data_IF_881529958576
#
_entry.id   IF_881529958576
#
_cell.length_a   1.000
_cell.length_b   1.000
_cell.length_c   1.000
_cell.angle_alpha   90.00
_cell.angle_beta   90.00
_cell.angle_gamma   90.00
#
_symmetry.space_group_name_H-M   'P 1'
#
loop_
_entity.id
_entity.type
_entity.pdbx_description
1 polymer ?
#
# COMPACT_ATOMS: atom_id res chain seq x y z
N UNK A 1 14.91 3.30 6.51
CA UNK A 1 16.75 4.03 6.48
C UNK A 1 17.24 2.51 6.50
N UNK A 2 18.64 2.69 5.95
CA UNK A 2 19.50 1.52 6.18
C UNK A 2 20.57 1.91 7.38
N UNK A 3 20.84 0.68 8.04
CA UNK A 3 22.14 1.03 9.12
C UNK A 3 23.27 2.18 9.00
N UNK A 4 23.55 2.38 7.95
CA UNK A 4 24.53 3.18 7.35
C UNK A 4 23.91 4.51 7.38
N UNK A 5 23.15 4.83 6.89
CA UNK A 5 22.05 5.92 7.06
C UNK A 5 21.97 6.16 8.44
N UNK A 6 21.46 5.29 9.07
CA UNK A 6 21.01 5.80 10.89
C UNK A 6 22.21 6.11 11.24
N UNK A 7 23.41 5.52 11.25
CA UNK A 7 25.09 5.98 12.07
C UNK A 7 25.47 7.15 11.44
N UNK A 8 25.20 7.62 10.60
CA UNK A 8 25.11 9.14 9.36
C UNK A 8 24.39 10.08 10.21
N UNK A 9 23.39 9.90 10.34
CA UNK A 9 22.54 10.69 11.42
C UNK A 9 22.04 10.98 12.42
N UNK A 10 22.82 9.71 13.30
CA UNK A 10 23.18 9.91 14.68
C UNK A 10 24.17 10.72 15.02
N UNK A 11 24.83 11.03 14.04
CA UNK A 11 26.45 11.63 14.65
C UNK A 11 25.62 13.28 13.83
N UNK A 12 25.23 13.08 12.95
CA UNK A 12 24.44 14.29 12.68
C UNK A 12 23.72 15.63 13.61
N UNK A 13 22.76 14.54 14.46
CA UNK A 13 21.54 15.18 15.00
C UNK A 13 22.35 15.09 16.36
N UNK A 14 23.51 14.22 16.63
CA UNK A 14 24.57 14.47 17.93
C UNK A 14 23.61 13.46 18.69
N UNK A 15 23.08 12.25 18.90
CA UNK A 15 22.24 11.19 19.30
C UNK A 15 23.46 10.69 20.14
N UNK A 16 23.11 10.02 21.44
CA UNK A 16 23.42 8.80 22.37
C UNK A 16 22.65 7.54 21.90
N UNK A 17 23.52 6.58 21.83
CA UNK A 17 22.50 5.36 21.99
C UNK A 17 21.66 4.89 22.70
N UNK A 18 21.31 5.46 24.13
CA UNK A 18 20.24 5.86 25.13
C UNK A 18 19.69 6.50 24.88
N UNK A 19 19.38 7.43 24.11
CA UNK A 19 18.76 8.19 23.52
C UNK A 19 17.96 7.68 22.20
N UNK A 20 18.50 6.92 21.58
CA UNK A 20 18.09 6.11 20.33
C UNK A 20 17.28 4.83 20.73
N UNK A 21 17.82 4.23 21.95
CA UNK A 21 17.21 3.50 22.55
C UNK A 21 15.86 3.70 23.26
N UNK A 22 15.64 4.85 23.89
CA UNK A 22 14.64 5.74 24.68
C UNK A 22 13.25 5.66 23.48
N UNK A 23 13.79 6.11 22.34
CA UNK A 23 13.19 7.32 21.02
C UNK A 23 12.52 5.72 20.38
N UNK A 24 13.36 4.80 20.00
CA UNK A 24 13.03 3.48 18.96
C UNK A 24 11.96 2.34 19.93
N UNK A 25 12.33 2.13 21.12
CA UNK A 25 11.59 1.23 21.94
C UNK A 25 13.05 0.20 22.05
N UNK A 26 13.82 -0.06 21.33
CA UNK A 26 14.50 -1.10 20.93
C UNK A 26 15.51 -1.27 22.46
N UNK A 27 16.37 -2.45 22.95
CA UNK A 27 16.96 -2.48 24.26
C UNK A 27 18.43 -1.80 23.71
N UNK A 28 18.81 -0.94 24.78
CA UNK A 28 20.15 -0.27 24.72
C UNK A 28 21.09 -1.62 24.18
N UNK A 29 21.22 -2.11 24.78
CA UNK A 29 22.23 -3.36 24.12
C UNK A 29 22.41 -3.51 22.77
N UNK A 30 20.72 -3.63 22.40
CA UNK A 30 20.93 -4.39 20.87
C UNK A 30 21.32 -3.36 20.35
N UNK A 31 20.84 -1.43 20.32
CA UNK A 31 21.23 -0.47 19.92
C UNK A 31 23.05 -0.15 19.66
N UNK A 32 23.44 -0.65 20.58
CA UNK A 32 25.20 -0.73 20.88
C UNK A 32 25.67 -1.37 19.67
N UNK A 33 25.00 -2.99 19.88
CA UNK A 33 25.81 -3.77 19.10
C UNK A 33 25.49 -3.32 17.68
N UNK A 34 24.62 -3.11 17.19
CA UNK A 34 24.09 -2.70 15.73
C UNK A 34 24.76 -1.07 14.79
N UNK A 35 24.98 -0.23 16.42
CA UNK A 35 25.57 1.07 15.25
C UNK A 35 26.98 0.74 15.51
N UNK A 36 27.82 -0.33 16.91
CA UNK A 36 29.34 -0.86 16.74
C UNK A 36 29.50 -1.63 15.60
N UNK A 37 28.23 -2.21 14.98
CA UNK A 37 28.77 -3.13 13.76
C UNK A 37 28.50 -4.17 14.21
N UNK A 38 28.93 -4.98 15.50
CA UNK A 38 28.88 -6.47 16.20
C UNK A 38 27.71 -6.84 15.43
N UNK A 39 26.43 -6.55 15.31
CA UNK A 39 24.99 -7.16 14.54
C UNK A 39 25.20 -6.42 13.16
N UNK A 40 26.04 -7.38 12.38
CA UNK A 40 26.36 -7.60 10.73
C UNK A 40 24.36 -7.42 9.63
N UNK A 41 24.05 -8.18 10.56
CA UNK A 41 22.52 -8.01 9.82
C UNK A 41 21.51 -7.95 10.69
N UNK A 42 20.74 -6.98 11.62
CA UNK A 42 19.98 -6.94 12.29
C UNK A 42 18.61 -7.33 11.64
N UNK A 43 17.47 -7.69 12.21
CA UNK A 43 16.38 -8.01 12.25
C UNK A 43 15.54 -6.51 11.39
N UNK A 44 14.45 -7.15 10.19
CA UNK A 44 14.29 -5.82 10.16
C UNK A 44 13.13 -5.53 11.14
N UNK A 45 12.23 -5.75 12.29
CA UNK A 45 11.46 -5.08 12.56
C UNK A 45 12.66 -4.33 13.86
N UNK A 46 13.70 -4.46 13.82
CA UNK A 46 14.65 -3.77 14.72
C UNK A 46 15.21 -2.92 14.40
N UNK A 47 15.23 -2.81 12.32
CA UNK A 47 15.49 -1.48 11.87
C UNK A 47 14.50 -0.84 11.55
N UNK A 48 13.23 -1.17 11.62
CA UNK A 48 11.72 -0.11 11.73
C UNK A 48 11.82 0.34 12.89
N UNK A 49 12.11 -0.08 13.91
CA UNK A 49 11.54 0.29 15.55
C UNK A 49 12.91 1.59 15.48
N UNK A 50 14.12 1.35 15.19
CA UNK A 50 15.22 1.93 15.30
C UNK A 50 14.79 3.27 14.66
N UNK A 51 14.20 2.84 13.32
CA UNK A 51 14.09 4.39 12.34
C UNK A 51 13.28 5.29 12.95
N UNK A 52 12.19 4.92 14.06
CA UNK A 52 11.51 5.93 14.64
C UNK A 52 12.36 6.84 15.75
N UNK A 53 13.38 6.54 16.00
CA UNK A 53 13.98 7.42 16.82
C UNK A 53 14.85 9.05 16.20
N UNK A 54 14.60 8.70 14.63
CA UNK A 54 14.82 9.75 13.83
C UNK A 54 13.98 10.52 13.00
N UNK A 55 14.01 11.99 13.21
CA UNK A 55 13.11 12.83 12.16
C UNK A 55 13.36 12.73 11.23
N UNK A 56 12.17 12.60 10.10
CA UNK A 56 12.03 12.82 9.01
C UNK A 56 11.82 14.45 8.97
N UNK A 57 12.77 14.55 7.82
CA UNK A 57 13.13 16.11 7.42
C UNK A 57 12.01 16.46 6.63
N UNK A 58 11.45 17.45 6.66
CA UNK A 58 9.85 17.87 6.65
C UNK A 58 10.19 18.55 5.28
N UNK A 59 9.36 17.74 4.19
CA UNK A 59 9.47 17.83 2.76
C UNK A 59 8.63 19.44 2.56
N UNK A 60 9.17 20.18 2.29
CA UNK A 60 8.60 21.31 1.76
C UNK A 60 7.85 21.50 0.45
N UNK A 61 7.11 21.49 0.41
CA UNK A 61 6.24 21.37 -1.00
C UNK A 61 6.28 22.85 -1.39
N UNK A 62 6.83 23.21 -2.89
CA UNK A 62 6.53 24.03 -3.68
C UNK A 62 5.88 23.75 -4.56
N UNK A 63 4.32 24.49 -4.84
CA UNK A 63 3.82 24.18 -6.48
C UNK A 63 4.10 25.06 -7.18
N UNK A 64 3.96 24.67 -8.58
CA UNK A 64 4.28 25.60 -9.93
C UNK A 64 3.81 27.18 -9.52
N UNK A 65 3.06 27.60 -8.31
CA UNK A 65 2.64 29.40 -8.08
C UNK A 65 3.82 29.52 -7.33
N UNK A 66 4.85 28.54 -6.91
CA UNK A 66 5.81 29.24 -5.29
C UNK A 66 5.05 29.52 -4.24
N UNK A 67 4.03 28.71 -4.25
CA UNK A 67 3.39 28.42 -2.53
C UNK A 67 4.24 27.35 -1.58
N UNK A 68 4.17 28.00 -0.48
CA UNK A 68 4.43 27.00 0.59
C UNK A 68 3.67 25.82 1.01
N UNK A 69 3.60 24.26 1.12
CA UNK A 69 2.71 23.89 1.90
C UNK A 69 3.17 23.03 2.85
N UNK A 70 3.05 22.95 4.13
CA UNK A 70 3.39 22.46 5.28
C UNK A 70 2.80 21.15 5.39
N UNK A 71 3.11 19.83 5.95
CA UNK A 71 2.96 18.63 6.01
C UNK A 71 3.66 18.37 7.64
N UNK A 72 2.36 18.92 8.41
CA UNK A 72 2.91 18.61 9.93
C UNK A 72 2.29 17.14 10.31
N UNK A 73 3.00 16.63 10.83
CA UNK A 73 2.85 15.45 11.57
C UNK A 73 3.83 15.45 13.06
N UNK A 74 3.84 16.44 13.78
CA UNK A 74 4.54 15.81 14.72
C UNK A 74 3.79 14.89 15.92
N UNK A 75 4.11 14.24 16.62
CA UNK A 75 3.52 13.30 17.77
C UNK A 75 4.37 13.83 18.78
N UNK A 76 3.13 14.87 19.53
CA UNK A 76 3.83 15.23 21.04
C UNK A 76 3.98 14.38 22.19
N UNK A 77 4.51 14.76 22.72
CA UNK A 77 5.15 14.08 23.80
C UNK A 77 3.76 13.28 24.94
N UNK A 78 4.02 12.35 25.62
CA UNK A 78 2.66 11.98 26.43
C UNK A 78 2.09 12.29 28.02
N UNK A 79 2.60 14.08 27.60
CA UNK A 79 2.11 14.68 28.69
C UNK A 79 1.34 15.57 29.06
N UNK A 80 0.77 15.72 27.68
CA UNK A 80 -0.52 16.84 27.35
C UNK A 80 -1.51 16.58 26.93
N UNK A 81 -1.69 15.10 27.76
CA UNK A 81 -3.25 14.38 27.48
C UNK A 81 -3.59 15.23 28.80
N UNK A 82 -4.08 15.80 29.15
CA UNK A 82 -5.17 16.51 30.10
C UNK A 82 -5.70 17.74 29.53
N UNK A 83 -6.82 18.02 29.02
CA UNK A 83 -7.29 19.47 28.43
C UNK A 83 -8.55 19.07 27.43
N UNK A 84 -9.95 19.05 27.64
CA UNK A 84 -11.06 19.07 27.35
C UNK A 84 -10.86 19.34 25.64
N UNK A 85 -11.95 18.02 25.20
CA UNK A 85 -12.48 18.27 24.03
C UNK A 85 -13.48 19.75 23.39
N UNK A 86 -12.89 20.14 22.41
CA UNK A 86 -13.84 21.21 22.21
C UNK A 86 -13.87 20.96 20.51
N UNK A 87 -15.01 20.38 19.81
CA UNK A 87 -14.59 20.11 18.53
C UNK A 87 -14.98 21.19 17.78
N UNK A 88 -13.87 21.51 16.73
CA UNK A 88 -14.42 22.85 15.71
C UNK A 88 -13.60 22.35 14.19
N UNK A 89 -14.37 21.42 13.68
CA UNK A 89 -15.24 20.95 12.19
C UNK A 89 -16.46 20.75 12.28
N UNK A 90 -17.54 21.35 11.77
CA UNK A 90 -18.75 21.05 11.90
C UNK A 90 -18.93 20.50 10.28
N UNK A 91 -19.38 19.28 10.84
CA UNK A 91 -19.57 18.79 9.26
C UNK A 91 -19.00 16.86 9.19
N UNK A 92 -18.43 16.51 10.23
CA UNK A 92 -18.30 15.04 10.54
C UNK A 92 -19.63 14.69 10.40
N UNK A 93 -20.41 13.93 9.16
CA UNK A 93 -21.43 12.85 9.19
C UNK A 93 -20.57 11.73 10.25
N UNK A 94 -21.71 11.84 10.90
CA UNK A 94 -21.86 10.83 12.12
C UNK A 94 -21.59 9.61 11.60
N UNK A 95 -20.57 8.62 12.60
CA UNK A 95 -19.29 7.54 11.75
C UNK A 95 -20.64 6.85 11.53
N UNK A 96 -20.74 6.08 9.88
CA UNK A 96 -21.84 5.28 9.47
C UNK A 96 -21.15 4.10 10.23
N UNK A 97 -20.94 3.64 11.04
CA UNK A 97 -21.08 2.15 11.99
C UNK A 97 -22.00 1.62 11.29
N UNK A 98 -22.65 1.40 10.25
CA UNK A 98 -23.52 0.59 9.58
C UNK A 98 -22.77 0.05 8.33
N UNK A 99 -21.85 -0.43 7.73
CA UNK A 99 -21.37 -1.15 6.83
C UNK A 99 -19.97 -1.82 7.35
N UNK A 100 -19.45 -2.03 8.56
CA UNK A 100 -18.64 -2.93 8.92
C UNK A 100 -18.99 -4.44 10.05
N UNK A 101 -19.25 -5.00 9.40
CA UNK A 101 -19.88 -6.31 10.39
C UNK A 101 -18.35 -6.34 11.05
N UNK A 102 -18.12 -5.81 12.50
CA UNK A 102 -16.96 -6.10 13.18
C UNK A 102 -16.98 -7.25 13.61
N UNK A 103 -15.85 -8.51 12.66
CA UNK A 103 -16.09 -9.79 12.92
C UNK A 103 -15.00 -10.15 13.79
N UNK A 104 -15.02 -10.95 14.97
CA UNK A 104 -14.38 -10.99 15.92
C UNK A 104 -14.67 -9.91 16.94
N UNK A 105 -15.87 -9.83 17.43
CA UNK A 105 -15.98 -8.86 18.38
C UNK A 105 -15.85 -9.48 20.28
N UNK A 106 -15.57 -10.87 19.82
CA UNK A 106 -15.58 -11.93 20.83
C UNK A 106 -16.55 -12.74 21.31
N UNK A 107 -17.70 -12.54 20.78
CA UNK A 107 -19.14 -13.12 20.57
C UNK A 107 -19.06 -14.29 19.87
N UNK A 108 -19.50 -15.68 20.30
CA UNK A 108 -19.54 -16.69 19.19
C UNK A 108 -21.07 -16.63 19.41
N UNK A 109 -21.74 -16.71 17.53
CA UNK A 109 -22.77 -16.48 17.54
C UNK A 109 -22.93 -18.01 16.40
N UNK A 110 -23.98 -18.76 16.85
CA UNK A 110 -24.60 -19.93 16.33
C UNK A 110 -25.06 -19.60 14.82
N UNK A 111 -24.64 -20.53 13.86
CA UNK A 111 -25.07 -20.52 12.68
C UNK A 111 -24.08 -19.38 11.90
N UNK A 112 -22.87 -18.72 12.41
CA UNK A 112 -21.66 -18.16 11.48
C UNK A 112 -21.05 -18.99 10.73
N UNK A 113 -21.67 -18.69 9.66
CA UNK A 113 -20.28 -19.06 8.41
C UNK A 113 -19.24 -19.33 8.70
N UNK A 114 -18.08 -18.38 9.46
CA UNK A 114 -17.23 -18.14 10.02
C UNK A 114 -17.19 -18.59 11.55
N UNK A 115 -17.34 -20.09 11.65
CA UNK A 115 -16.46 -20.90 12.53
C UNK A 115 -15.13 -21.13 13.06
N UNK A 116 -14.54 -20.68 11.50
CA UNK A 116 -13.02 -20.31 11.71
C UNK A 116 -12.33 -19.52 12.27
N UNK A 117 -13.06 -18.59 12.53
CA UNK A 117 -12.72 -17.23 13.47
C UNK A 117 -13.44 -16.99 14.95
N UNK A 118 -13.64 -18.08 15.29
CA UNK A 118 -13.81 -18.10 16.87
C UNK A 118 -12.97 -17.49 17.97
N UNK A 119 -13.71 -16.99 18.82
CA UNK A 119 -12.20 -16.33 20.22
C UNK A 119 -10.61 -15.49 19.06
N UNK A 120 -11.11 -15.15 17.61
CA UNK A 120 -9.93 -14.20 17.23
C UNK A 120 -10.51 -12.62 16.75
N UNK A 121 -9.30 -11.83 16.92
CA UNK A 121 -10.13 -10.43 17.03
C UNK A 121 -9.00 -10.27 15.37
N UNK A 122 -9.41 -9.07 14.64
CA UNK A 122 -8.81 -8.09 13.71
C UNK A 122 -7.73 -8.37 14.03
N UNK A 123 -6.15 -8.74 13.25
CA UNK A 123 -4.75 -9.11 13.60
C UNK A 123 -4.41 -10.24 14.06
N UNK A 124 -5.31 -11.15 13.96
CA UNK A 124 -4.74 -12.67 14.63
C UNK A 124 -4.91 -13.25 13.21
N UNK A 125 -5.35 -12.98 12.33
CA UNK A 125 -6.35 -14.24 10.92
C UNK A 125 -4.97 -14.20 10.36
N UNK A 126 -4.95 -15.76 9.60
CA UNK A 126 -4.38 -16.23 8.86
C UNK A 126 -4.34 -17.04 7.48
N UNK A 127 -4.01 -16.92 6.80
CA UNK A 127 -3.94 -17.55 5.09
C UNK A 127 -5.31 -18.89 5.35
N UNK A 128 -4.86 -19.27 6.55
CA UNK A 128 -5.63 -20.91 6.95
C UNK A 128 -7.25 -20.42 7.19
N UNK A 129 -7.36 -19.16 7.82
CA UNK A 129 -8.70 -18.47 8.01
C UNK A 129 -9.45 -17.69 7.11
N UNK A 130 -8.30 -17.25 6.08
CA UNK A 130 -8.66 -16.87 4.76
C UNK A 130 -9.35 -17.57 3.89
N UNK A 131 -8.29 -18.68 3.51
CA UNK A 131 -8.98 -19.58 2.95
C UNK A 131 -10.43 -20.75 3.22
N UNK A 132 -10.76 -20.36 4.21
CA UNK A 132 -11.80 -21.10 5.03
C UNK A 132 -13.15 -19.95 4.63
N UNK A 133 -12.90 -18.65 4.45
CA UNK A 133 -13.54 -17.78 3.79
C UNK A 133 -14.98 -18.15 2.38
N UNK A 134 -15.95 -18.21 2.33
CA UNK A 134 -16.22 -19.11 1.53
C UNK A 134 -16.47 -17.67 0.26
N UNK A 135 -16.21 -18.22 -1.13
CA UNK A 135 -15.99 -17.41 -2.35
C UNK A 135 -16.62 -16.50 -3.09
N UNK A 136 -18.20 -16.28 -2.02
CA UNK A 136 -19.29 -15.38 -2.67
C UNK A 136 -18.87 -14.00 -1.69
N UNK A 137 -17.83 -14.23 -0.92
CA UNK A 137 -17.01 -13.22 0.17
C UNK A 137 -15.79 -12.97 -0.82
N UNK A 138 -15.31 -11.55 -1.38
CA UNK A 138 -14.72 -10.75 -1.53
C UNK A 138 -13.63 -10.30 -0.27
N UNK A 139 -12.96 -10.58 0.23
CA UNK A 139 -11.53 -10.08 0.86
C UNK A 139 -10.33 -9.66 0.74
N UNK A 140 -9.30 -8.94 1.39
CA UNK A 140 -8.48 -9.10 1.45
C UNK A 140 -8.17 -9.34 3.03
N UNK A 141 -6.23 -9.99 3.02
CA UNK A 141 -5.84 -9.84 4.53
C UNK A 141 -4.66 -9.28 4.52
N UNK A 142 -4.34 -8.61 5.06
CA UNK A 142 -3.31 -7.76 5.49
C UNK A 142 -2.65 -7.58 6.42
N UNK A 143 -1.64 -8.32 7.26
CA UNK A 143 -1.12 -8.12 8.62
C UNK A 143 -2.09 -8.93 9.51
N UNK A 144 -2.83 -10.28 9.17
CA UNK A 144 -3.69 -10.59 9.82
C UNK A 144 -5.29 -9.90 10.12
N UNK A 145 -5.23 -9.02 9.51
CA UNK A 145 -6.87 -7.98 9.17
C UNK A 145 -7.36 -8.26 8.18
N UNK A 146 -8.31 -8.29 8.16
CA UNK A 146 -9.84 -8.96 7.16
C UNK A 146 -10.30 -7.43 6.49
N UNK A 147 -10.22 -6.94 5.62
CA UNK A 147 -11.27 -5.93 4.59
C UNK A 147 -11.71 -6.82 3.98
N UNK A 148 -13.09 -6.33 3.88
CA UNK A 148 -14.00 -6.21 3.00
C UNK A 148 -13.76 -5.68 1.41
N UNK A 149 -14.22 -6.13 0.29
CA UNK A 149 -14.05 -5.68 -1.01
C UNK A 149 -15.54 -5.54 -1.54
N UNK A 150 -15.51 -3.88 -1.85
CA UNK A 150 -16.91 -3.46 -2.74
C UNK A 150 -16.59 -4.32 -3.58
N UNK A 151 -17.96 -4.05 -4.39
CA UNK A 151 -18.61 -4.74 -5.99
C UNK A 151 -17.83 -3.08 -6.53
N UNK A 152 -16.74 -3.25 -7.62
CA UNK A 152 -16.09 -2.25 -8.48
C UNK A 152 -17.18 -1.48 -9.30
N UNK A 153 -16.95 -0.41 -9.51
CA UNK A 153 -18.19 0.25 -10.34
C UNK A 153 -17.82 0.03 -11.90
N UNK A 154 -18.50 0.25 -12.76
CA UNK A 154 -18.07 -0.11 -14.32
C UNK A 154 -16.58 0.87 -14.51
N UNK A 155 -16.80 1.84 -14.14
CA UNK A 155 -15.75 2.54 -14.48
C UNK A 155 -14.03 1.82 -14.73
N UNK A 156 -14.56 1.71 -13.11
CA UNK A 156 -13.24 1.27 -12.60
C UNK A 156 -13.07 -0.38 -13.14
N UNK A 157 -13.91 -0.91 -13.31
CA UNK A 157 -13.64 -2.18 -14.32
C UNK A 157 -12.86 -1.80 -15.68
N UNK A 158 -13.36 -1.32 -16.47
CA UNK A 158 -13.13 -0.53 -17.66
C UNK A 158 -11.88 -0.10 -17.48
N UNK A 159 -11.28 0.41 -16.75
CA UNK A 159 -9.67 1.12 -16.66
C UNK A 159 -9.26 -0.12 -16.20
N UNK A 160 -9.14 -0.86 -15.45
CA UNK A 160 -8.34 -2.05 -15.16
C UNK A 160 -7.96 -3.04 -16.77
N UNK A 161 -9.48 -3.09 -16.71
CA UNK A 161 -9.88 -3.99 -18.44
C UNK A 161 -8.81 -3.26 -19.64
N UNK A 162 -9.01 -1.98 -19.82
CA UNK A 162 -8.25 -1.24 -20.87
C UNK A 162 -6.35 -1.07 -20.72
N UNK A 163 -6.53 -0.96 -19.68
CA UNK A 163 -4.49 -1.04 -19.03
C UNK A 163 -4.23 -2.30 -18.96
N UNK A 164 -4.81 -3.27 -18.70
CA UNK A 164 -4.47 -4.70 -18.85
C UNK A 164 -4.12 -4.78 -19.94
N UNK A 165 -4.98 -4.73 -20.99
CA UNK A 165 -4.87 -5.20 -22.68
C UNK A 165 -3.62 -4.52 -23.03
N UNK A 166 -3.20 -2.99 -23.10
CA UNK A 166 -2.30 -2.34 -23.54
C UNK A 166 -1.03 -2.82 -23.07
N UNK A 167 -0.98 -3.06 -21.97
CA UNK A 167 0.42 -3.96 -21.07
C UNK A 167 0.07 -5.66 -21.90
N UNK A 168 -0.85 -5.99 -21.99
CA UNK A 168 -0.48 -7.21 -22.56
C UNK A 168 0.23 -7.31 -23.85
N UNK A 169 -0.72 -6.73 -24.93
CA UNK A 169 -0.52 -6.03 -26.29
C UNK A 169 1.34 -5.96 -26.33
N UNK A 170 1.57 -4.72 -25.84
CA UNK A 170 3.04 -4.78 -25.43
C UNK A 170 4.04 -5.73 -25.20
N UNK A 171 3.91 -6.66 -24.11
CA UNK A 171 4.44 -7.44 -23.58
C UNK A 171 4.42 -8.53 -25.07
N UNK A 172 3.12 -9.10 -25.61
CA UNK A 172 3.01 -10.08 -26.71
C UNK A 172 3.74 -9.39 -28.08
N UNK A 173 3.62 -8.61 -27.84
CA UNK A 173 4.53 -8.40 -29.58
C UNK A 173 5.96 -8.01 -28.95
N UNK A 174 6.85 -7.81 -28.16
CA UNK A 174 7.77 -7.89 -27.94
C UNK A 174 8.45 -8.87 -26.90
N UNK A 175 7.48 -10.03 -27.55
CA UNK A 175 8.09 -11.79 -26.56
C UNK A 175 8.16 -11.86 -25.55
N UNK A 176 7.88 -10.74 -24.37
CA UNK A 176 8.31 -10.44 -22.97
C UNK A 176 7.69 -11.59 -22.25
N UNK A 177 8.13 -12.08 -21.22
CA UNK A 177 8.14 -13.51 -20.44
C UNK A 177 7.26 -12.84 -19.60
N UNK A 178 6.51 -11.83 -19.06
CA UNK A 178 5.45 -11.28 -18.15
C UNK A 178 4.26 -11.61 -18.48
N UNK A 179 3.54 -12.16 -17.21
CA UNK A 179 1.79 -11.94 -17.34
C UNK A 179 1.61 -11.13 -17.09
N UNK A 180 0.07 -10.40 -17.11
CA UNK A 180 -0.84 -10.03 -17.04
C UNK A 180 -1.70 -10.51 -16.06
N UNK A 181 -2.49 -10.07 -15.12
CA UNK A 181 -3.20 -10.79 -14.53
C UNK A 181 -4.42 -9.27 -14.00
N UNK A 182 -5.49 -9.34 -14.23
CA UNK A 182 -6.41 -8.33 -13.86
C UNK A 182 -6.73 -9.21 -12.84
N UNK A 183 -7.52 -7.94 -11.88
CA UNK A 183 -8.51 -8.56 -10.85
C UNK A 183 -9.75 -9.28 -11.18
N UNK A 184 -10.41 -10.22 -10.65
CA UNK A 184 -10.15 -10.77 -9.12
C UNK A 184 -8.37 -12.01 -9.48
N UNK A 185 -6.84 -11.01 -8.86
CA UNK A 185 -5.85 -11.97 -8.66
C UNK A 185 -5.70 -11.90 -7.13
N UNK A 186 -5.19 -12.86 -6.25
CA UNK A 186 -4.71 -13.36 -5.15
C UNK A 186 -3.26 -12.84 -4.92
N UNK A 187 -2.56 -12.29 -4.11
CA UNK A 187 -1.00 -11.62 -3.85
C UNK A 187 -0.72 -12.18 -2.85
N UNK A 188 0.46 -13.47 -2.34
CA UNK A 188 0.73 -13.39 -1.59
C UNK A 188 1.75 -12.78 -1.06
N UNK A 189 1.67 -11.54 -0.91
CA UNK A 189 2.61 -10.15 -0.79
C UNK A 189 4.17 -10.64 -0.04
N UNK A 190 4.03 -10.93 1.08
CA UNK A 190 5.25 -10.63 2.23
C UNK A 190 5.40 -12.12 2.09
N UNK A 191 5.51 -13.24 1.68
CA UNK A 191 5.37 -14.68 1.67
C UNK A 191 5.14 -15.14 3.36
N UNK A 192 4.55 -14.32 3.92
CA UNK A 192 3.83 -14.95 5.00
C UNK A 192 2.66 -15.47 5.36
N UNK A 193 2.26 -15.85 6.06
CA UNK A 193 0.71 -16.76 6.30
C UNK A 193 -0.03 -15.39 7.25
N UNK A 194 0.41 -14.51 6.67
CA UNK A 194 -0.86 -13.24 7.16
C UNK A 194 -1.21 -11.80 6.24
N UNK A 195 -0.66 -12.22 5.21
CA UNK A 195 -0.69 -11.20 3.92
C UNK A 195 -1.20 -11.89 2.57
N UNK A 196 -2.52 -11.42 2.04
CA UNK A 196 -3.34 -11.90 0.83
C UNK A 196 -3.95 -10.49 0.18
N UNK A 197 -3.20 -9.71 -0.64
CA UNK A 197 -3.87 -9.04 -1.68
C UNK A 197 -4.49 -9.58 -2.39
N UNK A 198 -5.61 -8.55 -2.69
CA UNK A 198 -6.37 -8.32 -4.67
C UNK A 198 -6.01 -6.93 -4.84
N UNK A 199 -5.18 -6.93 -5.37
CA UNK A 199 -4.91 -5.96 -6.60
C UNK A 199 -5.46 -5.69 -7.76
N UNK A 200 -5.90 -4.38 -8.33
CA UNK A 200 -6.40 -4.13 -9.58
C UNK A 200 -6.16 -4.97 -10.68
N UNK A 201 -4.83 -4.63 -11.07
CA UNK A 201 -4.42 -5.17 -11.81
C UNK A 201 -2.24 -5.41 -11.34
N UNK A 202 -1.53 -6.72 -12.02
CA UNK A 202 -1.01 -7.19 -11.70
C UNK A 202 0.04 -7.34 -12.78
N UNK A 203 1.36 -7.15 -12.84
CA UNK A 203 2.04 -7.56 -13.82
C UNK A 203 3.19 -8.54 -13.19
N UNK A 204 3.69 -9.49 -13.50
CA UNK A 204 4.96 -10.23 -12.85
C UNK A 204 5.50 -11.25 -13.90
N UNK A 205 6.68 -10.51 -14.06
CA UNK A 205 7.61 -11.36 -15.19
C UNK A 205 8.46 -12.42 -14.97
N UNK A 206 8.35 -12.75 -13.49
CA UNK A 206 9.42 -14.24 -12.84
C UNK A 206 7.62 -15.13 -12.97
N UNK A 207 8.14 -16.20 -13.82
CA UNK A 207 6.97 -17.22 -13.85
C UNK A 207 7.10 -18.22 -12.62
N UNK A 208 7.94 -18.47 -11.67
CA UNK A 208 8.12 -19.31 -10.88
C UNK A 208 7.46 -18.84 -9.39
N UNK A 209 7.00 -17.24 -9.40
CA UNK A 209 6.03 -16.48 -8.43
C UNK A 209 4.80 -16.50 -8.93
N UNK A 210 4.61 -17.14 -10.14
CA UNK A 210 2.75 -17.52 -10.56
C UNK A 210 2.37 -19.02 -9.88
N UNK A 211 2.14 -19.40 -8.86
CA UNK A 211 1.29 -20.33 -8.40
C UNK A 211 -0.29 -20.80 -9.44
N UNK A 212 -0.66 -21.49 -9.05
CA UNK A 212 -2.09 -22.07 -9.86
C UNK A 212 -3.20 -21.22 -9.01
N UNK A 213 -3.19 -20.82 -7.89
CA UNK A 213 -3.98 -20.45 -6.58
C UNK A 213 -3.77 -18.74 -7.10
N UNK A 214 -1.98 -18.54 -6.71
CA UNK A 214 -2.50 -16.73 -6.45
C UNK A 214 -0.68 -16.65 -6.74
N UNK A 215 -0.05 -15.43 -6.69
CA UNK A 215 1.13 -14.91 -7.55
C UNK A 215 1.95 -14.99 -5.72
N UNK A 216 2.93 -15.76 -5.58
CA UNK A 216 3.60 -15.64 -4.07
C UNK A 216 4.96 -14.77 -4.41
N UNK A 217 4.70 -14.12 -3.39
CA UNK A 217 6.03 -12.78 -3.22
C UNK A 217 5.36 -11.34 -4.07
N UNK A 218 6.52 -10.42 -4.08
CA UNK A 218 6.38 -9.20 -4.73
C UNK A 218 6.26 -9.63 -6.12
N UNK A 219 5.23 -9.05 -6.95
CA UNK A 219 5.15 -8.63 -8.31
C UNK A 219 6.34 -7.34 -9.08
N UNK A 220 5.93 -7.64 -10.34
CA UNK A 220 7.25 -6.23 -10.89
C UNK A 220 6.36 -5.18 -10.78
N UNK A 221 4.88 -5.27 -11.02
CA UNK A 221 4.01 -3.89 -10.97
C UNK A 221 2.79 -4.22 -10.88
N UNK A 222 2.34 -3.26 -9.83
CA UNK A 222 1.04 -3.30 -8.92
C UNK A 222 0.24 -1.80 -9.70
N UNK A 223 -1.16 -1.98 -10.18
CA UNK A 223 -2.03 -0.72 -10.29
C UNK A 223 -3.05 -0.95 -9.68
N UNK A 224 -3.66 0.00 -8.64
CA UNK A 224 -4.59 -0.15 -8.07
C UNK A 224 -5.77 0.66 -8.45
N UNK A 225 -6.67 1.13 -8.35
CA UNK A 225 -7.80 2.22 -9.59
C UNK A 225 -8.83 2.66 -8.03
N UNK A 226 -8.56 3.79 -7.64
CA UNK A 226 -8.68 4.14 -6.70
C UNK A 226 -10.71 4.32 -6.65
N UNK A 227 -10.95 3.66 -5.66
CA UNK A 227 -12.75 3.73 -5.18
C UNK A 227 -12.78 4.58 -4.05
N UNK A 228 -14.19 4.95 -3.86
CA UNK A 228 -14.18 5.55 -1.98
C UNK A 228 -14.16 4.23 -1.19
N UNK A 229 -13.82 3.49 -0.97
CA UNK A 229 -13.84 2.33 -0.21
C UNK A 229 -12.15 1.65 -0.05
N UNK A 230 -11.61 1.79 -0.89
CA UNK A 230 -10.03 1.20 -1.15
C UNK A 230 -9.17 2.51 -0.72
N UNK A 231 -9.70 3.90 -1.09
CA UNK A 231 -9.04 4.92 -1.05
C UNK A 231 -7.89 5.14 -0.39
N UNK A 232 -8.55 5.21 1.14
CA UNK A 232 -7.58 5.31 2.05
C UNK A 232 -6.33 3.63 2.17
N UNK A 233 -6.59 2.85 2.13
CA UNK A 233 -6.01 1.88 2.31
C UNK A 233 -4.54 1.52 0.81
N UNK A 234 -5.41 2.67 0.15
CA UNK A 234 -4.36 2.42 -1.36
C UNK A 234 -3.23 3.43 -1.69
N UNK A 235 -4.29 4.65 -0.90
CA UNK A 235 -2.98 5.48 -0.67
C UNK A 235 -1.93 5.10 0.71
N UNK A 236 -1.83 4.23 1.14
CA UNK A 236 -1.82 4.21 2.68
C UNK A 236 -1.14 3.23 3.16
N UNK A 237 -1.77 2.14 3.80
CA UNK A 237 -1.29 0.59 3.85
C UNK A 237 -0.82 -0.07 2.85
N UNK A 238 -1.63 0.00 1.25
CA UNK A 238 -0.84 -0.97 0.44
C UNK A 238 0.17 -0.40 -0.06
N UNK A 239 0.39 0.50 -0.65
CA UNK A 239 1.46 1.54 -0.82
C UNK A 239 2.61 1.30 -0.24
N UNK A 240 2.83 1.02 1.50
CA UNK A 240 3.55 0.57 2.18
C UNK A 240 3.93 -0.71 2.36
N UNK A 241 3.56 -1.56 1.67
CA UNK A 241 3.45 -2.97 1.34
C UNK A 241 3.92 -3.21 0.63
N UNK A 242 4.02 -2.93 -0.57
CA UNK A 242 4.43 -2.89 -1.78
C UNK A 242 5.52 -2.05 -2.04
N UNK A 243 6.20 -1.08 -1.47
CA UNK A 243 7.48 -0.54 -0.90
C UNK A 243 8.35 -1.62 0.12
N UNK A 244 7.96 -1.96 0.85
CA UNK A 244 8.10 -2.72 1.90
C UNK A 244 8.44 -4.44 0.90
N UNK A 245 7.91 -4.81 0.03
CA UNK A 245 7.77 -6.20 -0.02
C UNK A 245 8.70 -6.01 -1.61
N UNK A 246 9.08 -4.72 -2.47
CA UNK A 246 10.17 -4.33 -3.07
C UNK A 246 9.40 -4.45 -4.69
N UNK A 247 8.19 -4.41 -4.52
CA UNK A 247 7.53 -4.00 -5.92
C UNK A 247 8.27 -3.05 -6.98
N UNK A 248 8.51 -2.87 -8.06
CA UNK A 248 9.32 -2.21 -8.69
C UNK A 248 8.78 -1.44 -9.46
N UNK A 249 7.38 -1.31 -9.68
CA UNK A 249 6.55 -0.05 -10.17
C UNK A 249 4.99 0.00 -9.19
N UNK A 250 4.46 1.24 -8.73
CA UNK A 250 2.88 1.21 -8.50
C UNK A 250 2.23 2.16 -9.04
N UNK A 251 0.97 2.12 -9.46
CA UNK A 251 0.07 3.28 -9.80
C UNK A 251 -1.18 3.49 -9.14
N UNK A 252 -1.33 4.14 -8.84
CA UNK A 252 -2.62 5.07 -8.29
C UNK A 252 -3.44 5.65 -9.29
N UNK A 253 -4.67 5.14 -9.83
CA UNK A 253 -5.42 5.58 -11.12
C UNK A 253 -6.55 6.15 -9.67
N UNK A 254 -7.03 7.41 -10.20
CA UNK A 254 -7.97 8.07 -9.48
C UNK A 254 -8.89 8.50 -10.99
N UNK A 255 -10.17 7.70 -10.73
CA UNK A 255 -10.93 8.00 -11.47
C UNK A 255 -11.91 9.64 -11.64
N UNK A 256 -12.17 9.73 -10.26
CA UNK A 256 -12.94 11.20 -9.76
C UNK A 256 -11.66 12.14 -10.37
N UNK A 257 -10.33 12.39 -9.75
CA UNK A 257 -9.69 13.46 -10.45
C UNK A 257 -9.07 13.31 -11.86
N UNK A 258 -9.29 12.57 -12.40
CA UNK A 258 -9.25 12.04 -13.64
C UNK A 258 -7.23 11.75 -13.95
N UNK A 259 -6.94 11.71 -12.61
CA UNK A 259 -4.98 11.74 -12.35
C UNK A 259 -4.47 10.27 -12.44
N UNK A 260 -3.39 10.27 -12.63
CA UNK A 260 -2.64 8.74 -12.66
C UNK A 260 -1.11 9.08 -11.47
N UNK A 261 -1.15 8.43 -10.50
CA UNK A 261 -0.07 9.02 -9.81
C UNK A 261 0.43 7.51 -9.96
N UNK A 262 1.93 7.73 -10.44
CA UNK A 262 3.43 7.13 -11.07
C UNK A 262 4.35 6.88 -9.96
N UNK A 263 4.42 5.45 -9.26
CA UNK A 263 5.69 5.36 -8.49
C UNK A 263 6.33 4.64 -8.72
N UNK A 264 8.24 5.08 -9.39
CA UNK A 264 9.23 3.86 -9.63
C UNK A 264 10.21 3.62 -8.03
N UNK A 265 9.22 2.56 -7.54
CA UNK A 265 9.74 2.13 -6.38
C UNK A 265 11.09 1.61 -6.37
N UNK A 266 11.61 0.87 -7.54
CA UNK A 266 12.53 0.51 -7.75
C UNK A 266 13.86 1.47 -7.42
N UNK A 267 13.53 2.46 -8.40
CA UNK A 267 14.48 3.65 -8.07
C UNK A 267 14.40 4.45 -7.25
N UNK A 268 13.23 4.51 -6.09
CA UNK A 268 13.28 5.18 -5.17
C UNK A 268 12.87 6.50 -5.63
N UNK A 269 12.41 6.90 -6.73
CA UNK A 269 11.88 8.22 -6.99
C UNK A 269 10.76 8.99 -6.76
N UNK A 270 10.89 10.63 -6.60
CA UNK A 270 9.53 11.42 -6.47
C UNK A 270 8.41 10.68 -7.34
N UNK A 271 7.16 10.16 -6.88
CA UNK A 271 5.97 9.66 -7.29
C UNK A 271 6.03 10.89 -8.67
N UNK A 272 5.58 10.92 -10.15
CA UNK A 272 4.85 11.46 -11.36
C UNK A 272 3.64 11.71 -11.10
N UNK A 273 3.11 12.52 -11.91
CA UNK A 273 1.27 12.42 -11.77
C UNK A 273 1.16 13.56 -12.82
N UNK A 274 0.44 12.14 -13.63
CA UNK A 274 -0.10 12.26 -14.61
C UNK A 274 -1.70 12.87 -14.72
N UNK A 275 -2.73 13.50 -15.86
CA UNK A 275 -3.76 13.30 -16.46
C UNK A 275 -4.10 12.27 -17.34
N UNK A 276 -5.25 12.18 -17.81
CA UNK A 276 -5.98 11.10 -18.89
C UNK A 276 -5.61 11.64 -20.14
N UNK A 277 -5.44 12.58 -19.94
CA UNK A 277 -4.66 13.53 -21.54
C UNK A 277 -3.22 12.93 -21.96
N UNK A 278 -3.00 12.40 -20.93
CA UNK A 278 -1.01 11.99 -21.06
C UNK A 278 -0.64 10.70 -21.79
N UNK A 279 0.09 10.68 -22.26
CA UNK A 279 0.83 9.29 -22.13
C UNK A 279 1.91 8.98 -21.59
N UNK A 280 1.64 7.20 -20.77
CA UNK A 280 2.14 7.04 -19.54
C UNK A 280 3.22 6.04 -19.79
N UNK A 281 4.88 6.57 -19.45
CA UNK A 281 5.55 5.51 -19.47
C UNK A 281 5.80 4.35 -18.77
N UNK A 282 5.49 3.07 -18.90
CA UNK A 282 5.74 2.01 -18.14
C UNK A 282 6.76 1.59 -17.46
N UNK A 283 7.41 1.86 -16.52
CA UNK A 283 9.01 2.01 -16.11
C UNK A 283 9.65 0.56 -16.24
N UNK A 284 8.95 -0.28 -15.52
CA UNK A 284 9.11 -1.66 -15.54
C UNK A 284 9.94 -2.03 -17.22
N UNK A 285 9.33 -1.62 -17.91
CA UNK A 285 9.65 -1.60 -19.33
C UNK A 285 11.21 -0.12 -19.83
N UNK A 286 11.38 0.27 -18.72
CA UNK A 286 11.91 1.76 -19.33
C UNK A 286 11.49 2.31 -20.36
N UNK A 287 10.31 2.76 -19.77
CA UNK A 287 9.70 3.75 -20.81
C UNK A 287 9.18 3.43 -22.35
N UNK A 288 9.78 2.25 -22.73
CA UNK A 288 9.36 1.76 -23.91
C UNK A 288 7.92 1.53 -24.32
N UNK A 289 7.26 0.78 -22.98
CA UNK A 289 6.00 0.49 -23.33
C UNK A 289 4.75 2.57 -22.82
N UNK A 290 4.31 2.72 -24.24
CA UNK A 290 3.58 3.76 -23.17
C UNK A 290 2.23 3.67 -23.06
N UNK A 291 1.10 3.98 -21.76
CA UNK A 291 -0.06 4.02 -22.13
C UNK A 291 -0.80 5.25 -22.32
N UNK A 292 -1.51 5.23 -23.77
CA UNK A 292 -2.04 6.52 -23.79
C UNK A 292 -3.73 6.78 -22.99
N UNK A 293 -3.73 7.35 -22.01
CA UNK A 293 -4.52 7.36 -21.21
C UNK A 293 -5.73 8.03 -22.19
N UNK A 294 -5.64 9.26 -23.03
CA UNK A 294 -6.39 9.84 -23.85
C UNK A 294 -7.52 9.21 -24.37
N UNK A 295 -7.19 8.30 -25.25
CA UNK A 295 -7.27 7.01 -25.47
C UNK A 295 -8.41 6.21 -25.07
N UNK A 296 -8.31 5.52 -23.63
CA UNK A 296 -8.67 5.06 -22.65
C UNK A 296 -10.08 5.62 -22.51
N UNK A 297 -9.86 7.07 -21.76
CA UNK A 297 -10.79 8.21 -21.21
C UNK A 297 -11.87 8.28 -22.55
N UNK A 298 -11.56 8.63 -23.69
CA UNK A 298 -12.36 9.02 -25.03
C UNK A 298 -13.16 7.90 -25.05
N UNK A 299 -12.71 6.10 -24.87
CA UNK A 299 -13.84 5.13 -25.15
C UNK A 299 -14.90 5.15 -23.90
N UNK A 300 -14.56 5.63 -22.73
CA UNK A 300 -15.14 5.28 -21.43
C UNK A 300 -16.07 6.57 -21.02
N UNK A 301 -15.51 7.90 -21.73
CA UNK A 301 -15.89 9.16 -21.47
C UNK A 301 -17.75 9.52 -20.73
N UNK A 302 -18.40 8.72 -21.90
CA UNK A 302 -19.99 8.66 -21.42
C UNK A 302 -20.38 8.43 -20.19
N UNK A 303 -19.71 7.43 -19.41
CA UNK A 303 -19.46 6.86 -18.44
C UNK A 303 -19.81 7.73 -17.15
N UNK A 304 -18.62 8.98 -17.50
CA UNK A 304 -18.69 10.02 -16.48
C UNK A 304 -19.81 11.09 -16.45
N UNK A 305 -20.25 11.14 -17.55
CA UNK A 305 -21.45 12.13 -18.28
C UNK A 305 -22.62 11.46 -17.22
N UNK A 306 -23.11 10.62 -17.16
CA UNK A 306 -24.09 9.28 -16.37
C UNK A 306 -23.95 10.12 -14.92
N UNK A 307 -24.58 10.76 -14.20
CA UNK A 307 -25.18 11.07 -12.81
C UNK A 307 -26.42 10.15 -12.55
#
# INVERSE_FOLDING_TARGET
MTVEEMKKKKTELGFSCEQISDRSGVPLGTVQKIFSGITKRPRYDTICQLEKAFPIEHIIFKDNYGRDYKASGNIGSPEDMKGSVSNSYPGMMEESVSAYRIYGDGTDHEGDIWKSFRGKKQGEYTLKDYEAIPDEYRVELIDGVIYDLNTPTTIHQQLAFEISIRLREYIRQNKGLCMVLPSPVSVQLDEDDRTMLQPDVVVCCDRDKILRSHVYGAPDMVIEILSPSTRKKDMGLKLKKYITARVREYWMVDPDKKKVVVYDLEHNELPAIYGFEDQLPVDIFAGKCQIDFSEIYSYIEFLFEKE
#
